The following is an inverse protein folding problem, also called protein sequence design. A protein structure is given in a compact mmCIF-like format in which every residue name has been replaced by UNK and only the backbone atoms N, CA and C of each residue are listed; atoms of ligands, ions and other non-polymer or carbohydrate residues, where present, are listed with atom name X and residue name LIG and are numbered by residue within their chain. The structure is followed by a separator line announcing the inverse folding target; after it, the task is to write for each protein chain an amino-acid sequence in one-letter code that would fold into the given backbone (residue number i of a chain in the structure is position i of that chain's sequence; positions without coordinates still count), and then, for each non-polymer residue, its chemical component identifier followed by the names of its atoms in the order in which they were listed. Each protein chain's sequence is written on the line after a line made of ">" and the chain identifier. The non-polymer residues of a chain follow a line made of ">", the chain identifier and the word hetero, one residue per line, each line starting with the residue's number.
data_IF_802730956718
#
_entry.id   IF_802730956718
#
_cell.length_a   1.000
_cell.length_b   1.000
_cell.length_c   1.000
_cell.angle_alpha   90.00
_cell.angle_beta   90.00
_cell.angle_gamma   90.00
#
_symmetry.space_group_name_H-M   'P 1'
#
loop_
_entity.id
_entity.type
_entity.pdbx_description
1 polymer ?
#
# COMPACT_ATOMS: atom_id res chain seq x y z
N UNK A 1 -11.34 13.76 -22.30
CA UNK A 1 -11.44 14.49 -21.63
C UNK A 1 -10.50 15.11 -21.30
N UNK A 2 -10.89 16.30 -20.91
CA UNK A 2 -10.29 17.80 -20.83
C UNK A 2 -9.20 17.16 -19.76
N UNK A 3 -7.47 18.06 -20.56
CA UNK A 3 -6.67 17.40 -19.79
C UNK A 3 -6.46 18.51 -18.88
N UNK A 4 -7.12 18.55 -17.89
CA UNK A 4 -6.96 18.98 -16.56
C UNK A 4 -5.93 18.82 -15.74
N UNK A 5 -5.26 19.94 -15.73
CA UNK A 5 -4.13 19.57 -14.92
C UNK A 5 -4.34 19.18 -13.23
N UNK A 6 -3.37 18.00 -12.37
CA UNK A 6 -3.53 17.54 -11.54
C UNK A 6 -3.60 19.08 -10.15
N UNK A 7 -4.11 18.82 -9.02
CA UNK A 7 -4.31 19.67 -8.42
C UNK A 7 -3.06 19.77 -7.50
N UNK A 8 -2.74 19.25 -7.35
CA UNK A 8 -1.08 18.72 -6.28
C UNK A 8 0.07 18.77 -7.75
N UNK A 9 0.63 19.28 -7.48
CA UNK A 9 2.32 18.91 -8.26
C UNK A 9 3.67 18.57 -7.95
N UNK A 10 3.84 17.47 -7.72
CA UNK A 10 5.61 17.33 -7.68
C UNK A 10 6.58 18.62 -8.22
N UNK A 11 6.82 19.43 -7.65
CA UNK A 11 8.08 20.47 -8.08
C UNK A 11 8.98 19.89 -6.81
N UNK A 12 10.57 20.10 -8.25
CA UNK A 12 11.90 19.94 -6.99
C UNK A 12 11.76 20.54 -5.62
N UNK A 13 12.35 19.94 -5.17
CA UNK A 13 12.42 20.04 -3.38
C UNK A 13 10.74 20.17 -2.40
N UNK A 14 10.03 19.88 -3.43
CA UNK A 14 8.60 19.25 -2.51
C UNK A 14 8.14 18.24 -1.35
N UNK A 15 7.60 17.69 -0.92
CA UNK A 15 7.89 16.86 -0.47
C UNK A 15 7.08 16.17 -1.03
N UNK A 16 6.76 16.20 -2.33
CA UNK A 16 5.73 15.77 -2.99
C UNK A 16 6.83 14.60 -4.35
N UNK A 17 8.19 15.44 -4.47
CA UNK A 17 9.39 15.21 -5.43
C UNK A 17 9.92 13.91 -5.25
N UNK A 18 10.20 12.57 -5.48
CA UNK A 18 10.46 11.94 -5.20
C UNK A 18 12.25 11.63 -6.23
N UNK A 19 13.13 11.35 -5.61
CA UNK A 19 14.40 10.93 -6.41
C UNK A 19 14.27 9.57 -6.85
N UNK A 20 13.94 9.33 -8.34
CA UNK A 20 13.50 7.86 -9.08
C UNK A 20 15.15 7.20 -8.91
N UNK A 21 16.44 8.06 -9.20
CA UNK A 21 17.73 7.24 -9.43
C UNK A 21 18.19 6.96 -7.79
N UNK A 22 17.27 7.09 -6.63
CA UNK A 22 17.86 6.94 -5.54
C UNK A 22 17.01 5.65 -5.00
N UNK A 23 16.09 5.49 -5.69
CA UNK A 23 14.51 4.80 -5.40
C UNK A 23 15.16 3.55 -6.40
N UNK A 24 15.85 3.78 -7.18
CA UNK A 24 16.03 2.42 -8.18
C UNK A 24 17.24 2.26 -7.49
N UNK A 25 18.61 2.37 -7.38
CA UNK A 25 19.60 2.17 -6.51
C UNK A 25 19.25 1.36 -5.48
N UNK A 26 18.28 1.88 -4.75
CA UNK A 26 17.74 0.56 -4.11
C UNK A 26 16.88 -0.74 -4.45
N UNK A 27 16.35 0.02 -5.37
CA UNK A 27 15.16 -1.34 -5.82
C UNK A 27 16.51 -2.44 -6.40
N UNK A 28 17.54 -2.13 -6.72
CA UNK A 28 18.19 -3.07 -7.95
C UNK A 28 19.82 -3.50 -6.96
N UNK A 29 19.68 -3.28 -6.12
CA UNK A 29 20.79 -3.30 -4.81
C UNK A 29 20.10 -4.71 -3.87
N UNK A 30 19.75 -5.57 -5.05
CA UNK A 30 19.19 -7.08 -4.34
C UNK A 30 20.14 -7.82 -3.45
N UNK A 31 21.28 -8.02 -3.87
CA UNK A 31 22.56 -8.80 -3.66
C UNK A 31 23.10 -7.62 -2.38
N UNK A 32 23.02 -6.85 -2.19
CA UNK A 32 23.62 -5.76 -0.73
C UNK A 32 22.33 -6.12 0.19
N UNK A 33 21.67 -6.66 0.50
CA UNK A 33 20.45 -6.67 1.46
C UNK A 33 20.75 -7.75 2.09
N UNK A 34 21.03 -7.77 3.45
CA UNK A 34 20.65 -8.73 4.62
C UNK A 34 19.25 -9.30 4.89
N UNK A 35 18.62 -10.71 4.22
CA UNK A 35 17.39 -10.74 4.72
C UNK A 35 16.90 -11.16 6.38
N UNK A 36 15.93 -10.50 6.33
CA UNK A 36 16.07 -10.12 8.23
C UNK A 36 15.21 -11.22 8.50
N UNK A 37 13.96 -11.01 7.80
CA UNK A 37 12.49 -11.64 8.31
C UNK A 37 11.71 -12.25 6.94
N UNK A 38 11.54 -13.73 7.22
CA UNK A 38 10.48 -13.83 6.11
C UNK A 38 8.55 -14.09 6.83
N UNK A 39 7.76 -13.83 6.40
CA UNK A 39 6.63 -13.73 7.24
C UNK A 39 5.35 -14.32 5.83
N UNK A 40 4.98 -15.48 6.57
CA UNK A 40 4.13 -16.17 5.73
C UNK A 40 2.67 -16.00 5.96
N UNK A 41 1.42 -15.16 5.32
CA UNK A 41 0.25 -14.83 5.87
C UNK A 41 -0.44 -16.08 5.14
N UNK A 42 -1.11 -16.36 5.71
CA UNK A 42 -2.28 -17.66 5.63
C UNK A 42 -3.24 -17.42 4.73
N UNK A 43 -4.17 -18.06 4.02
CA UNK A 43 -5.11 -17.80 3.64
C UNK A 43 -6.35 -17.31 4.61
N UNK A 44 -7.27 -16.15 3.91
CA UNK A 44 -7.75 -15.74 4.67
C UNK A 44 -7.37 -15.14 6.56
N UNK A 45 -6.13 -14.80 6.31
CA UNK A 45 -5.78 -14.35 7.81
C UNK A 45 -4.34 -13.59 7.17
N UNK A 46 -4.20 -12.27 8.66
CA UNK A 46 -3.34 -11.55 8.47
C UNK A 46 -2.17 -11.92 9.84
N UNK A 47 -0.83 -10.63 9.24
CA UNK A 47 0.16 -10.57 10.22
C UNK A 47 0.34 -9.17 10.21
N UNK A 48 0.96 -8.56 11.58
CA UNK A 48 1.52 -7.88 11.66
C UNK A 48 2.83 -7.59 12.20
N UNK A 49 4.00 -7.02 11.31
CA UNK A 49 5.94 -7.08 11.81
C UNK A 49 6.07 -5.70 11.65
N UNK A 50 7.37 -5.73 12.41
CA UNK A 50 8.39 -4.10 12.57
C UNK A 50 8.85 -4.19 11.12
N UNK A 51 9.02 -2.72 11.03
CA UNK A 51 9.86 -2.33 9.17
C UNK A 51 10.80 -1.11 10.00
N UNK A 52 12.13 -1.35 10.28
CA UNK A 52 12.45 0.02 10.63
C UNK A 52 12.88 0.91 9.68
N UNK A 53 13.12 2.14 9.51
CA UNK A 53 13.23 3.03 9.03
C UNK A 53 14.53 2.76 8.18
N UNK A 54 14.86 2.98 6.83
CA UNK A 54 15.63 2.91 5.98
C UNK A 54 16.19 1.15 5.40
N UNK A 55 14.41 0.32 6.08
CA UNK A 55 14.67 -1.15 5.72
C UNK A 55 13.59 -1.38 4.68
N UNK A 56 13.99 -2.46 3.59
CA UNK A 56 12.88 -2.52 2.31
C UNK A 56 12.21 -3.75 2.93
N UNK A 57 10.56 -3.99 2.83
CA UNK A 57 9.92 -5.04 2.68
C UNK A 57 9.46 -5.38 0.78
N UNK A 58 9.41 -6.51 0.99
CA UNK A 58 8.81 -7.48 -0.19
C UNK A 58 7.17 -8.30 0.26
N UNK A 59 6.09 -7.43 -0.75
CA UNK A 59 5.35 -8.46 -0.41
C UNK A 59 5.13 -9.18 -2.08
N UNK A 60 5.07 -10.63 -1.50
CA UNK A 60 4.99 -11.53 -2.91
C UNK A 60 3.85 -12.14 -2.73
N UNK A 61 3.29 -13.14 -3.86
CA UNK A 61 2.80 -14.04 -4.02
C UNK A 61 3.53 -15.15 -4.77
N UNK A 62 3.16 -16.31 -3.91
CA UNK A 62 4.33 -17.60 -4.03
C UNK A 62 3.73 -18.94 -4.62
N UNK A 63 2.41 -19.01 -4.39
CA UNK A 63 1.98 -20.33 -4.24
C UNK A 63 0.35 -19.96 -5.25
N UNK A 64 0.03 -18.80 -5.83
CA UNK A 64 -0.74 -18.51 -6.83
C UNK A 64 -1.52 -17.12 -6.85
N UNK A 65 -2.38 -16.97 -7.50
CA UNK A 65 -2.91 -15.47 -7.79
C UNK A 65 -3.85 -15.21 -6.25
N UNK A 66 -3.37 -13.90 -5.64
CA UNK A 66 -3.76 -13.66 -4.49
C UNK A 66 -3.59 -11.88 -4.13
N UNK A 67 -4.98 -11.07 -3.94
CA UNK A 67 -4.79 -10.05 -3.33
C UNK A 67 -4.58 -9.80 -1.73
N UNK A 68 -4.00 -8.87 -1.19
CA UNK A 68 -3.93 -8.35 -0.02
C UNK A 68 -4.43 -7.14 0.32
N UNK A 69 -5.07 -6.99 1.55
CA UNK A 69 -5.19 -5.60 2.45
C UNK A 69 -3.90 -5.08 2.74
N UNK A 70 -3.35 -3.81 2.99
CA UNK A 70 -2.69 -3.56 3.89
C UNK A 70 -2.66 -2.51 4.38
N UNK A 71 -2.29 -2.39 5.62
CA UNK A 71 -2.62 -0.97 6.70
C UNK A 71 -1.37 -0.89 7.04
N UNK A 72 -0.14 0.01 7.32
CA UNK A 72 1.00 0.35 8.02
C UNK A 72 0.52 1.61 9.22
N UNK A 73 1.30 1.51 10.14
CA UNK A 73 1.33 2.47 11.23
C UNK A 73 2.63 2.83 11.33
N UNK A 74 2.98 4.28 12.10
CA UNK A 74 4.35 4.61 12.59
C UNK A 74 4.22 3.82 14.01
N UNK A 75 5.82 2.72 13.77
CA UNK A 75 6.39 2.09 14.95
C UNK A 75 5.96 2.35 16.50
N UNK A 76 6.26 3.83 16.04
CA UNK A 76 6.73 4.61 17.75
C UNK A 76 5.27 5.60 18.50
N UNK A 77 4.14 5.47 17.09
CA UNK A 77 2.88 6.36 17.44
C UNK A 77 1.56 5.50 16.52
N UNK A 78 1.16 5.08 16.87
CA UNK A 78 0.10 3.97 16.60
C UNK A 78 -1.52 5.11 16.05
N UNK A 79 -1.30 6.42 16.52
CA UNK A 79 -1.96 7.37 15.64
C UNK A 79 -1.92 7.73 14.43
N UNK A 80 -0.06 7.30 14.09
CA UNK A 80 -0.07 7.77 12.79
C UNK A 80 -0.31 6.57 12.21
N UNK A 81 -0.94 6.56 11.00
CA UNK A 81 -1.21 5.66 10.18
C UNK A 81 -1.69 5.75 8.72
N UNK A 82 -1.47 4.77 7.44
CA UNK A 82 -1.44 5.04 6.49
C UNK A 82 -3.19 5.30 6.11
N UNK A 83 -3.33 6.78 5.35
CA UNK A 83 -4.04 7.35 4.69
C UNK A 83 -4.60 7.11 3.13
N UNK A 84 -5.13 6.25 2.42
CA UNK A 84 -5.36 6.02 1.34
C UNK A 84 -5.57 6.35 0.84
N UNK A 85 -7.13 7.65 1.48
CA UNK A 85 -7.51 8.71 0.31
C UNK A 85 -6.45 9.80 0.30
N UNK A 86 -5.51 10.44 1.01
CA UNK A 86 -5.08 11.08 0.53
C UNK A 86 -3.84 10.89 0.04
N UNK A 87 -3.20 9.42 0.00
CA UNK A 87 -2.38 9.15 -1.00
C UNK A 87 -3.23 9.33 -2.15
N UNK A 88 -4.38 8.41 -2.32
CA UNK A 88 -4.99 9.09 -4.06
C UNK A 88 -5.26 10.43 -4.36
N UNK A 89 -5.41 11.48 -3.76
CA UNK A 89 -5.06 12.65 -3.81
C UNK A 89 -4.01 13.27 -4.16
N UNK A 90 -3.09 12.41 -3.41
CA UNK A 90 -1.92 12.94 -3.60
C UNK A 90 -0.95 12.57 -4.88
N UNK A 91 -0.98 11.29 -4.86
CA UNK A 91 -0.32 10.35 -6.04
C UNK A 91 -1.41 9.77 -7.16
N UNK A 92 -2.18 9.57 -7.36
CA UNK A 92 -3.54 8.55 -8.42
C UNK A 92 -4.30 7.76 -7.85
N UNK A 93 -5.33 7.06 -7.89
CA UNK A 93 -6.08 5.98 -7.96
C UNK A 93 -5.82 4.74 -7.32
N UNK A 94 -4.62 4.37 -8.26
CA UNK A 94 -3.84 3.14 -8.11
C UNK A 94 -2.27 3.60 -8.27
N UNK A 95 -1.42 2.87 -7.31
CA UNK A 95 -0.51 3.12 -6.96
C UNK A 95 1.05 2.09 -7.67
N UNK A 96 2.12 3.00 -8.44
CA UNK A 96 2.94 1.79 -8.75
C UNK A 96 4.26 2.46 -8.17
N UNK A 97 5.22 2.57 -9.36
CA UNK A 97 6.74 2.60 -8.81
C UNK A 97 6.69 4.06 -8.57
N UNK A 98 7.93 4.53 -7.49
CA UNK A 98 7.59 6.04 -7.07
C UNK A 98 6.91 6.54 -6.15
N UNK A 99 5.28 6.12 -6.23
CA UNK A 99 4.74 6.76 -5.46
C UNK A 99 4.57 6.35 -4.08
N UNK A 100 4.27 7.19 -3.11
CA UNK A 100 4.64 7.19 -1.73
C UNK A 100 2.99 6.88 -1.04
N UNK A 101 3.12 6.32 -0.09
CA UNK A 101 2.22 5.51 0.93
C UNK A 101 2.01 7.27 2.03
N UNK A 102 1.24 7.65 2.52
CA UNK A 102 0.73 8.84 3.02
C UNK A 102 0.36 8.72 4.78
N UNK A 103 0.56 9.48 5.20
CA UNK A 103 0.41 9.38 7.09
C UNK A 103 -1.30 9.91 6.92
N UNK A 104 -1.94 10.16 8.20
CA UNK A 104 -3.06 11.28 8.73
C UNK A 104 -2.62 12.04 9.13
N UNK A 105 -3.50 13.31 9.02
CA UNK A 105 -3.26 14.52 9.77
C UNK A 105 -3.14 14.14 11.32
N UNK A 106 -2.06 14.83 12.01
CA UNK A 106 -1.73 15.89 11.46
C UNK A 106 -0.52 15.87 11.15
N UNK A 107 -0.18 14.50 11.19
CA UNK A 107 1.62 14.22 10.84
C UNK A 107 1.54 13.94 9.28
N UNK A 108 0.33 13.70 8.32
CA UNK A 108 1.16 14.00 6.83
C UNK A 108 2.28 13.93 6.16
N UNK A 109 3.15 12.64 6.10
CA UNK A 109 4.40 12.31 5.56
C UNK A 109 4.51 11.44 5.12
N UNK A 110 5.51 10.46 4.33
CA UNK A 110 5.45 9.59 3.98
C UNK A 110 5.80 8.66 4.43
N UNK A 111 5.30 7.30 4.64
CA UNK A 111 5.62 6.38 5.53
C UNK A 111 6.45 5.36 4.71
N UNK A 112 6.24 4.92 4.05
CA UNK A 112 6.63 4.17 2.43
C UNK A 112 6.68 4.69 1.11
N UNK A 113 7.86 4.35 0.34
CA UNK A 113 7.54 4.30 -1.63
C UNK A 113 8.27 3.06 -1.74
N UNK A 114 7.00 2.97 -3.03
CA UNK A 114 6.98 1.65 -3.47
C UNK A 114 8.25 2.02 -4.24
N UNK A 115 9.26 0.76 -4.31
CA UNK A 115 10.43 0.80 -5.15
C UNK A 115 10.66 -0.23 -6.28
N UNK A 116 9.31 -1.03 -6.62
CA UNK A 116 9.50 -1.92 -7.76
C UNK A 116 7.99 -2.36 -7.38
N UNK A 117 7.80 -3.02 -8.52
CA UNK A 117 6.55 -3.50 -9.13
C UNK A 117 6.71 -4.15 -10.58
N UNK A 118 6.49 -5.61 -10.10
CA UNK A 118 6.63 -6.81 -10.96
C UNK A 118 5.46 -6.49 -12.22
N UNK A 119 4.11 -5.43 -11.60
CA UNK A 119 2.68 -5.57 -12.39
C UNK A 119 2.81 -4.23 -13.27
N UNK A 120 3.93 -3.37 -13.35
CA UNK A 120 3.90 -1.89 -13.48
C UNK A 120 3.32 -1.54 -14.71
N UNK A 121 3.21 -2.78 -15.65
CA UNK A 121 3.31 -2.65 -16.75
C UNK A 121 1.80 -3.31 -17.45
N UNK A 122 0.95 -3.71 -16.76
CA UNK A 122 -0.30 -3.79 -16.56
C UNK A 122 -1.03 -2.48 -17.41
N UNK A 123 -0.74 -1.13 -16.99
CA UNK A 123 -1.84 0.27 -17.29
C UNK A 123 -2.71 -0.15 -16.91
N UNK A 124 -3.61 0.70 -17.75
CA UNK A 124 -5.02 0.42 -18.02
C UNK A 124 -5.34 -0.54 -18.64
N UNK A 125 -6.59 -1.41 -18.26
CA UNK A 125 -7.60 -2.39 -19.13
C UNK A 125 -8.62 -1.76 -20.10
N UNK A 126 -9.14 -2.35 -20.79
CA UNK A 126 -10.62 -1.95 -21.41
C UNK A 126 -11.70 -1.36 -20.77
N UNK A 127 -11.61 -2.09 -19.90
CA UNK A 127 -12.75 -1.11 -18.53
C UNK A 127 -12.05 -0.19 -17.96
N UNK A 128 -11.04 -0.18 -17.86
CA UNK A 128 -10.49 1.31 -16.89
C UNK A 128 -9.82 0.95 -15.80
N UNK A 129 -9.39 -0.73 -15.31
CA UNK A 129 -8.91 -1.71 -14.87
C UNK A 129 -7.41 -1.20 -14.27
N UNK A 130 -7.28 -1.25 -13.03
CA UNK A 130 -5.70 -1.38 -13.12
C UNK A 130 -4.98 -2.10 -11.43
N UNK A 131 -4.25 -1.98 -11.19
CA UNK A 131 -3.73 -3.02 -9.87
C UNK A 131 -3.21 -2.27 -8.66
N UNK A 132 -3.07 -2.27 -7.84
CA UNK A 132 -2.85 -1.34 -6.26
C UNK A 132 -3.44 -0.35 -6.06
N UNK A 133 -5.06 -0.72 -6.03
CA UNK A 133 -6.30 0.66 -5.26
C UNK A 133 -6.02 1.34 -4.39
N UNK A 134 -6.38 2.24 -4.36
CA UNK A 134 -6.71 2.79 -3.02
C UNK A 134 -8.29 3.80 -3.67
N UNK A 135 -9.05 3.10 -3.64
CA UNK A 135 -10.56 3.32 -3.85
C UNK A 135 -11.33 2.64 -3.15
N UNK A 136 -11.14 1.35 -2.91
CA UNK A 136 -11.55 0.23 -1.73
C UNK A 136 -11.56 0.94 -0.61
N UNK A 137 -12.44 0.51 0.49
CA UNK A 137 -11.93 0.41 1.90
C UNK A 137 -10.94 -0.89 2.53
N UNK A 138 -12.36 -2.15 2.91
CA UNK A 138 -11.63 -3.46 2.91
C UNK A 138 -12.87 -3.87 2.84
N UNK A 139 -12.90 -5.68 2.49
CA UNK A 139 -14.15 -5.90 2.88
C UNK A 139 -14.14 -6.47 4.67
N UNK A 140 -15.07 -6.16 4.72
CA UNK A 140 -16.17 -6.21 6.43
C UNK A 140 -17.21 -7.10 6.78
N UNK A 141 -17.01 -7.65 7.92
CA UNK A 141 -17.97 -8.74 8.14
C UNK A 141 -20.00 -7.84 8.82
N UNK A 142 -19.85 -6.62 8.29
CA UNK A 142 -20.43 -5.92 8.70
C UNK A 142 -21.52 -5.45 7.42
N UNK A 143 -20.66 -5.05 6.65
CA UNK A 143 -21.15 -4.89 5.27
C UNK A 143 -21.84 -6.07 4.72
N UNK A 144 -20.98 -7.52 4.93
CA UNK A 144 -21.50 -8.76 4.58
C UNK A 144 -22.77 -9.23 5.15
N UNK A 145 -22.92 -8.85 6.69
CA UNK A 145 -24.02 -9.11 7.77
C UNK A 145 -25.46 -8.26 7.49
N UNK A 146 -24.92 -7.03 7.11
CA UNK A 146 -26.01 -6.11 6.22
C UNK A 146 -26.85 -6.90 4.96
N UNK A 147 -26.25 -7.35 3.83
CA UNK A 147 -26.18 -8.02 3.00
C UNK A 147 -26.88 -9.22 3.19
N UNK A 148 -26.21 -10.19 3.75
CA UNK A 148 -26.89 -11.72 3.91
C UNK A 148 -27.63 -12.36 5.19
N UNK A 149 -27.69 -11.18 6.20
CA UNK A 149 -27.98 -11.84 8.09
C UNK A 149 -26.82 -12.92 8.41
N UNK A 150 -25.74 -13.20 7.45
CA UNK A 150 -24.74 -14.12 8.19
C UNK A 150 -23.36 -13.73 8.71
N UNK A 151 -23.04 -14.16 9.38
CA UNK A 151 -21.76 -13.57 10.59
C UNK A 151 -20.69 -14.41 9.91
N UNK A 152 -19.73 -13.42 9.38
CA UNK A 152 -18.70 -14.33 8.62
C UNK A 152 -17.10 -13.41 9.01
N UNK A 153 -16.41 -14.12 9.66
CA UNK A 153 -15.50 -13.40 10.31
C UNK A 153 -13.90 -13.75 9.89
N UNK A 154 -13.80 -14.07 8.76
CA UNK A 154 -12.58 -14.33 7.40
C UNK A 154 -12.18 -13.03 6.41
N UNK A 155 -13.15 -11.86 6.72
CA UNK A 155 -12.72 -10.53 5.93
C UNK A 155 -11.33 -10.01 6.52
N UNK A 156 -10.74 -9.08 5.77
CA UNK A 156 -9.90 -8.55 5.63
C UNK A 156 -9.73 -7.77 6.90
N UNK A 157 -11.05 -6.97 7.07
CA UNK A 157 -11.11 -5.81 8.22
C UNK A 157 -10.97 -7.15 9.49
N UNK A 158 -11.57 -8.17 9.41
CA UNK A 158 -11.76 -9.03 10.83
C UNK A 158 -10.12 -9.45 11.13
N UNK A 159 -9.55 -9.83 10.14
CA UNK A 159 -8.03 -10.69 10.03
C UNK A 159 -7.09 -9.41 10.78
N UNK A 160 -7.18 -8.19 9.72
CA UNK A 160 -6.58 -7.19 10.10
C UNK A 160 -6.45 -6.49 11.67
N UNK A 161 -7.76 -6.72 12.42
CA UNK A 161 -7.88 -6.31 13.75
C UNK A 161 -7.73 -7.37 14.63
N UNK A 162 -7.50 -8.54 14.48
CA UNK A 162 -6.98 -9.78 15.22
C UNK A 162 -5.40 -9.43 15.12
N UNK A 163 -4.72 -8.84 14.12
CA UNK A 163 -3.16 -9.39 13.97
C UNK A 163 -2.49 -7.88 15.00
N UNK A 164 -3.60 -7.11 15.47
CA UNK A 164 -2.52 -6.09 16.17
C UNK A 164 -3.70 -5.80 17.23
#
# INVERSE_FOLDING_TARGET
>A
MANLAPAYRAKPGSPLFVDPAFYHRIANATDQRRLIETIEVPIRDARAWKVPAGHVMRICTRQGPQVGDFNLWSLHNPRERFWASRTRQLQRAHVSVHDRLWSTLPYLRPMATITADTLENYGVDEDGGRVHDLLGTRCDPYVNHLLTGEDFNFHCHSNLTRAV
#
